data_IF_199813248900
#
_entry.id   IF_199813248900
#
_cell.length_a   1.000
_cell.length_b   1.000
_cell.length_c   1.000
_cell.angle_alpha   90.00
_cell.angle_beta   90.00
_cell.angle_gamma   90.00
#
_symmetry.space_group_name_H-M   'P 1'
#
loop_
_entity.id
_entity.type
_entity.pdbx_description
1 polymer ?
#
# COMPACT_ATOMS: atom_id res chain seq x y z
N UNK A 1 21.55 31.33 17.95
CA UNK A 1 20.55 31.36 16.52
C UNK A 1 20.68 30.46 15.65
N UNK A 2 22.22 30.52 15.14
CA UNK A 2 22.58 29.30 13.94
C UNK A 2 22.33 28.03 15.05
N UNK A 3 22.68 27.77 15.92
CA UNK A 3 22.26 26.05 16.52
C UNK A 3 20.99 25.88 15.87
N UNK A 4 20.08 26.42 16.81
CA UNK A 4 18.42 26.38 16.32
C UNK A 4 17.74 26.44 15.01
N UNK A 5 18.66 27.02 14.48
CA UNK A 5 18.25 26.71 12.77
C UNK A 5 18.98 25.34 12.07
N UNK A 6 19.98 24.92 12.34
CA UNK A 6 20.63 23.73 11.98
C UNK A 6 19.91 22.38 12.63
N UNK A 7 19.34 22.67 13.87
CA UNK A 7 18.49 22.06 14.17
C UNK A 7 17.51 21.94 13.33
N UNK A 8 16.21 22.87 13.15
CA UNK A 8 15.06 22.82 12.73
C UNK A 8 15.24 22.37 11.18
N UNK A 9 16.30 22.96 10.38
CA UNK A 9 16.70 22.26 8.82
C UNK A 9 16.84 20.85 8.80
N UNK A 10 17.80 20.42 9.96
CA UNK A 10 17.84 19.08 10.37
C UNK A 10 16.77 17.94 10.57
N UNK A 11 15.66 18.35 10.73
CA UNK A 11 14.68 17.87 11.03
C UNK A 11 13.23 18.05 10.21
N UNK A 12 14.03 19.21 8.97
CA UNK A 12 12.86 19.34 8.07
C UNK A 12 13.32 18.09 6.75
N UNK A 13 14.77 17.85 6.59
CA UNK A 13 15.56 17.12 5.63
C UNK A 13 14.77 15.52 5.84
N UNK A 14 15.06 15.36 7.67
CA UNK A 14 14.39 13.79 7.90
C UNK A 14 13.11 13.69 7.56
N UNK A 15 12.43 15.07 7.70
CA UNK A 15 10.71 14.23 7.54
C UNK A 15 10.53 14.27 5.63
N UNK A 16 11.20 15.15 5.01
CA UNK A 16 10.97 15.13 3.23
C UNK A 16 11.75 13.56 3.43
N UNK A 17 12.69 12.86 3.66
CA UNK A 17 13.21 11.78 3.96
C UNK A 17 12.50 10.29 4.09
N UNK A 18 11.37 10.77 5.29
CA UNK A 18 10.45 10.23 5.87
C UNK A 18 9.60 9.77 4.88
N UNK A 19 8.77 11.12 4.09
CA UNK A 19 7.87 11.03 3.34
C UNK A 19 7.98 10.61 2.09
N UNK A 20 9.43 10.90 1.28
CA UNK A 20 9.77 10.02 0.31
C UNK A 20 10.02 8.14 0.38
N UNK A 21 10.50 7.97 1.40
CA UNK A 21 10.33 6.57 1.89
C UNK A 21 8.83 5.89 2.25
N UNK A 22 8.04 6.47 2.80
CA UNK A 22 6.74 6.20 3.26
C UNK A 22 5.87 6.09 1.57
N UNK A 23 6.41 6.46 0.82
CA UNK A 23 5.74 6.85 -0.50
C UNK A 23 6.05 5.71 -1.16
N UNK A 24 7.46 4.92 -1.45
CA UNK A 24 7.87 4.27 -1.92
C UNK A 24 7.59 3.23 -1.11
N UNK A 25 7.74 2.88 -0.07
CA UNK A 25 6.78 1.72 0.97
C UNK A 25 5.63 1.30 0.51
N UNK A 26 4.82 2.41 -0.13
CA UNK A 26 3.54 2.24 -0.23
C UNK A 26 3.23 1.83 -1.47
N UNK A 27 3.88 2.37 -2.35
CA UNK A 27 4.58 1.49 -3.55
C UNK A 27 4.95 0.02 -3.96
N UNK A 28 5.38 -0.36 -2.81
CA UNK A 28 6.08 -1.64 -2.59
C UNK A 28 4.75 -2.41 -1.71
N UNK A 29 3.74 -2.05 -1.04
CA UNK A 29 2.86 -2.99 -0.26
C UNK A 29 1.72 -2.96 -1.76
N UNK A 30 1.71 -1.96 -2.39
CA UNK A 30 0.66 -2.11 -3.92
C UNK A 30 1.05 -3.51 -4.77
N UNK A 31 2.68 -3.54 -5.14
CA UNK A 31 3.02 -4.54 -5.80
C UNK A 31 3.15 -5.44 -5.32
N UNK A 32 3.50 -5.90 -4.39
CA UNK A 32 3.09 -7.32 -3.65
C UNK A 32 2.04 -8.04 -3.17
N UNK A 33 0.93 -7.21 -2.92
CA UNK A 33 -0.46 -7.57 -3.03
C UNK A 33 -1.24 -7.87 -4.42
N UNK A 34 -0.59 -7.40 -5.36
CA UNK A 34 -0.91 -8.05 -6.80
C UNK A 34 0.07 -8.94 -7.00
N UNK A 35 1.19 -9.22 -6.71
CA UNK A 35 1.81 -10.20 -6.99
C UNK A 35 0.97 -11.08 -6.26
N UNK A 36 1.33 -11.23 -4.74
CA UNK A 36 0.99 -12.09 -3.91
C UNK A 36 -0.75 -13.26 -4.16
N UNK A 37 -1.67 -12.07 -4.89
CA UNK A 37 -3.03 -12.26 -5.66
C UNK A 37 -2.83 -13.24 -6.53
N UNK A 38 -1.79 -13.17 -7.35
CA UNK A 38 -1.82 -14.37 -8.56
C UNK A 38 -1.07 -15.23 -8.15
N UNK A 39 0.05 -15.52 -6.87
CA UNK A 39 0.43 -16.26 -6.36
C UNK A 39 -0.57 -17.21 -5.99
N UNK A 40 -1.74 -16.98 -5.38
CA UNK A 40 -2.96 -17.58 -4.65
C UNK A 40 -3.55 -17.98 -5.78
N UNK A 41 -3.79 -17.31 -7.14
CA UNK A 41 -4.54 -18.10 -7.87
C UNK A 41 -3.43 -18.87 -8.29
N UNK A 42 -2.56 -18.70 -8.87
CA UNK A 42 -1.45 -20.71 -8.83
C UNK A 42 -2.08 -21.56 -8.31
N UNK A 43 -1.87 -21.21 -6.71
CA UNK A 43 -1.97 -22.50 -5.82
C UNK A 43 -3.57 -23.08 -6.02
N UNK A 44 -4.64 -22.29 -6.83
CA UNK A 44 -5.79 -22.99 -6.93
C UNK A 44 -5.08 -24.32 -8.17
N UNK A 45 -5.66 -25.75 -7.80
CA UNK A 45 -5.37 -26.77 -8.58
C UNK A 45 -3.93 -27.07 -8.31
N UNK A 46 -2.90 -26.58 -7.43
CA UNK A 46 -1.72 -27.51 -7.17
C UNK A 46 -1.74 -28.47 -6.90
N UNK A 47 -2.77 -29.43 -6.58
CA UNK A 47 -2.62 -30.08 -5.22
C UNK A 47 -3.89 -30.93 -6.41
N UNK A 48 -3.66 -32.05 -7.20
CA UNK A 48 -4.05 -32.45 -7.98
C UNK A 48 -4.77 -34.23 -7.23
N UNK A 49 -3.90 -34.53 -6.45
CA UNK A 49 -3.97 -35.97 -5.62
C UNK A 49 -4.68 -36.05 -4.65
N UNK A 50 -6.07 -35.57 -4.57
CA UNK A 50 -7.08 -35.11 -3.72
C UNK A 50 -8.37 -35.68 -4.06
N UNK A 51 -9.53 -36.29 -3.15
CA UNK A 51 -10.72 -35.70 -3.65
C UNK A 51 -11.44 -34.83 -3.79
N UNK A 52 -12.61 -35.16 -4.47
CA UNK A 52 -13.01 -33.98 -4.99
C UNK A 52 -13.85 -32.63 -4.60
N UNK A 53 -14.44 -32.96 -2.68
CA UNK A 53 -14.51 -32.07 -1.78
C UNK A 53 -13.00 -31.47 -1.37
N UNK A 54 -12.29 -31.77 -1.09
CA UNK A 54 -11.01 -31.36 -0.59
C UNK A 54 -10.68 -30.77 -1.90
N UNK A 55 -10.11 -31.08 -2.98
CA UNK A 55 -9.92 -29.81 -4.56
C UNK A 55 -10.88 -28.74 -4.22
N UNK A 56 -11.74 -28.91 -4.89
CA UNK A 56 -13.29 -27.97 -4.39
C UNK A 56 -12.88 -26.65 -3.07
N UNK A 57 -12.39 -27.36 -2.30
CA UNK A 57 -12.73 -26.14 -0.90
C UNK A 57 -11.02 -25.57 -1.20
N UNK A 58 -10.30 -26.17 -1.84
CA UNK A 58 -8.92 -25.74 -1.56
C UNK A 58 -8.94 -24.70 -3.07
N UNK A 59 -9.74 -24.85 -4.24
CA UNK A 59 -9.50 -23.95 -4.58
C UNK A 59 -10.65 -22.78 -4.58
N UNK A 60 -11.41 -23.31 -3.92
CA UNK A 60 -12.24 -21.86 -3.26
C UNK A 60 -11.30 -21.37 -2.40
N UNK A 61 -11.05 -21.53 -1.43
CA UNK A 61 -9.93 -21.09 -0.80
C UNK A 61 -8.81 -20.36 -1.30
N UNK A 62 -8.52 -20.44 -1.79
CA UNK A 62 -6.91 -19.58 -3.03
C UNK A 62 -7.74 -18.79 -3.69
N UNK A 63 -8.89 -19.26 -4.47
CA UNK A 63 -9.41 -18.10 -4.92
C UNK A 63 -10.21 -16.73 -3.85
N UNK A 64 -10.68 -17.25 -2.95
CA UNK A 64 -11.04 -16.46 -1.84
C UNK A 64 -10.22 -15.59 -1.14
N UNK A 65 -8.18 -16.02 -1.31
CA UNK A 65 -7.01 -15.36 -0.98
C UNK A 65 -6.76 -14.28 -1.62
N UNK A 66 -6.84 -14.52 -3.23
CA UNK A 66 -6.31 -13.83 -4.45
C UNK A 66 -7.31 -12.65 -3.91
N UNK A 67 -8.52 -12.76 -4.10
CA UNK A 67 -9.55 -11.28 -3.97
C UNK A 67 -9.39 -10.99 -2.88
N UNK A 68 -9.14 -10.90 -1.62
CA UNK A 68 -8.85 -10.23 -0.28
C UNK A 68 -7.48 -9.29 -0.63
N UNK A 69 -6.51 -9.81 -1.25
CA UNK A 69 -5.19 -9.10 -1.56
C UNK A 69 -6.00 -8.22 -2.55
N UNK A 70 -6.39 -8.65 -3.64
CA UNK A 70 -7.24 -7.55 -4.56
C UNK A 70 -7.49 -6.39 -4.04
N UNK A 71 -8.80 -6.72 -2.93
CA UNK A 71 -9.62 -5.88 -2.20
C UNK A 71 -8.22 -4.87 -1.58
N UNK A 72 -7.44 -5.72 -0.85
CA UNK A 72 -6.50 -4.71 0.34
C UNK A 72 -6.08 -3.80 -0.97
N UNK A 73 -5.47 -4.35 -1.73
CA UNK A 73 -4.27 -3.49 -2.98
C UNK A 73 -5.55 -1.85 -2.74
N UNK A 74 -6.72 -2.77 -3.08
CA UNK A 74 -8.06 -1.08 -4.31
C UNK A 74 -7.89 -0.56 -3.13
N UNK A 75 -8.24 -0.82 -2.08
CA UNK A 75 -8.54 0.12 -0.75
C UNK A 75 -7.01 0.90 -0.17
N UNK A 76 -6.06 0.30 -0.31
CA UNK A 76 -4.84 1.13 0.00
C UNK A 76 -4.51 2.02 -1.02
N UNK A 77 -4.91 1.79 -2.33
CA UNK A 77 -4.28 2.74 -3.51
C UNK A 77 -5.44 3.89 -3.63
N UNK A 78 -6.82 3.62 -3.46
CA UNK A 78 -7.60 5.01 -2.81
C UNK A 78 -7.50 5.70 -2.20
N UNK A 79 -7.31 5.05 -1.09
CA UNK A 79 -6.61 5.39 0.45
C UNK A 79 -5.61 6.83 0.12
N UNK A 80 -4.47 6.31 -1.05
CA UNK A 80 -2.92 6.97 -0.88
C UNK A 80 -3.66 7.78 -2.00
N UNK A 81 -4.37 7.20 -2.94
CA UNK A 81 -4.55 8.63 -3.72
C UNK A 81 -5.27 10.08 -3.47
N UNK A 82 -5.89 9.49 -2.65
CA UNK A 82 -6.48 11.04 -1.87
C UNK A 82 -5.25 12.00 -0.91
N UNK A 83 -4.41 10.91 -0.60
CA UNK A 83 -3.20 11.55 0.11
C UNK A 83 -2.41 12.32 -0.19
N UNK A 84 -2.28 11.68 -1.53
CA UNK A 84 -0.74 12.39 -2.29
C UNK A 84 -1.24 12.91 -3.09
N UNK A 85 -2.46 13.98 -3.13
CA UNK A 85 -2.76 15.20 -4.09
C UNK A 85 -2.34 15.93 -2.77
N UNK A 86 -1.68 17.29 -3.99
CA UNK A 86 -1.37 18.33 -3.30
C UNK A 86 -2.39 19.16 -2.57
N UNK A 87 -2.16 20.01 -1.41
CA UNK A 87 -3.40 20.55 -0.60
C UNK A 87 -3.99 21.79 -2.00
N UNK A 88 -4.75 21.99 -1.97
CA UNK A 88 -5.39 23.08 -2.73
C UNK A 88 -5.03 24.63 -2.48
N UNK A 89 -4.48 25.38 -3.66
CA UNK A 89 -3.67 26.09 -3.39
C UNK A 89 -4.91 27.56 -2.40
N UNK A 90 -6.65 27.02 -2.23
CA UNK A 90 -7.24 27.75 -2.02
C UNK A 90 -7.04 28.06 -0.15
N UNK A 91 -6.52 26.83 0.38
CA UNK A 91 -6.11 26.42 1.71
C UNK A 91 -5.23 27.15 2.39
N UNK A 92 -4.33 27.88 1.83
CA UNK A 92 -2.83 27.81 2.32
C UNK A 92 -3.05 29.36 2.54
N UNK A 93 -4.04 30.11 2.53
CA UNK A 93 -3.84 31.65 2.79
C UNK A 93 -4.71 32.21 4.17
N UNK A 94 -5.10 30.88 4.98
CA UNK A 94 -5.76 31.02 6.08
C UNK A 94 -5.20 31.08 7.71
N UNK A 95 -3.69 30.86 7.01
CA UNK A 95 -3.09 31.21 8.48
C UNK A 95 -1.54 32.29 8.38
N UNK A 96 -2.18 32.91 8.00
CA UNK A 96 -1.26 34.54 8.03
C UNK A 96 -2.19 35.84 8.42
N UNK A 97 -2.54 35.59 10.02
CA UNK A 97 -3.00 37.08 10.00
C UNK A 97 -3.38 36.74 11.87
#
# INVERSE_FOLDING_TARGET
>A
MRTEWCKARARANRWAEEVMLLKEEMRRVLAFLDWHSKWWVSQAGRRTNLDGVLTEGLVAYALRQADIRCAMRESFHELWKHRSAPPNPADASASAT
#
